data_IF_801729990987
#
_entry.id   IF_801729990987
#
_cell.length_a   1.000
_cell.length_b   1.000
_cell.length_c   1.000
_cell.angle_alpha   90.00
_cell.angle_beta   90.00
_cell.angle_gamma   90.00
#
_symmetry.space_group_name_H-M   'P 1'
#
loop_
_entity.id
_entity.type
_entity.pdbx_description
1 polymer ?
#
# COMPACT_ATOMS: atom_id res chain seq x y z
N UNK A 1 12.34 -41.11 -25.03
CA UNK A 1 11.34 -40.73 -24.52
C UNK A 1 12.44 -39.91 -22.84
N UNK A 2 13.36 -40.18 -22.37
CA UNK A 2 13.95 -39.77 -21.46
C UNK A 2 14.45 -38.40 -21.69
N UNK A 3 15.03 -38.00 -22.99
CA UNK A 3 15.51 -36.60 -23.63
C UNK A 3 14.52 -35.33 -23.42
N UNK A 4 13.25 -35.92 -23.62
CA UNK A 4 12.14 -35.05 -23.81
C UNK A 4 11.83 -35.09 -22.81
N UNK A 5 11.46 -35.42 -21.40
CA UNK A 5 11.36 -35.43 -20.04
C UNK A 5 12.86 -34.92 -19.35
N UNK A 6 13.61 -34.65 -19.30
CA UNK A 6 14.99 -33.76 -19.10
C UNK A 6 14.74 -32.30 -19.76
N UNK A 7 14.01 -31.87 -21.22
CA UNK A 7 13.50 -30.79 -21.33
C UNK A 7 12.44 -29.84 -20.70
N UNK A 8 11.72 -31.01 -20.36
CA UNK A 8 10.30 -30.04 -19.61
C UNK A 8 10.63 -30.13 -18.55
N UNK A 9 11.44 -31.00 -17.87
CA UNK A 9 12.03 -30.57 -16.65
C UNK A 9 13.00 -29.33 -16.28
N UNK A 10 13.86 -28.64 -17.63
CA UNK A 10 14.85 -28.10 -17.74
C UNK A 10 13.66 -26.43 -17.85
N UNK A 11 12.58 -26.27 -18.66
CA UNK A 11 11.59 -25.19 -18.75
C UNK A 11 11.08 -24.80 -17.77
N UNK A 12 10.38 -26.25 -16.96
CA UNK A 12 9.76 -25.59 -15.79
C UNK A 12 10.34 -25.51 -14.54
N UNK A 13 11.93 -25.46 -14.70
CA UNK A 13 12.74 -24.73 -13.51
C UNK A 13 13.44 -23.07 -13.69
N UNK A 14 13.50 -22.38 -15.24
CA UNK A 14 13.41 -21.30 -15.38
C UNK A 14 12.14 -20.74 -15.20
N UNK A 15 10.77 -21.02 -14.96
CA UNK A 15 9.30 -20.02 -14.96
C UNK A 15 9.41 -20.26 -13.32
N UNK A 16 10.52 -20.17 -12.37
CA UNK A 16 10.13 -20.37 -10.88
C UNK A 16 11.01 -18.91 -9.64
N UNK A 17 11.63 -18.02 -10.78
CA UNK A 17 12.18 -17.08 -10.22
C UNK A 17 12.34 -15.43 -10.50
N UNK A 18 10.78 -15.47 -10.89
CA UNK A 18 10.90 -13.80 -11.46
C UNK A 18 10.22 -12.85 -9.61
N UNK A 19 11.10 -12.49 -9.14
CA UNK A 19 11.02 -11.80 -7.59
C UNK A 19 10.17 -10.84 -7.89
N UNK A 20 8.89 -10.79 -7.42
CA UNK A 20 8.31 -9.71 -7.13
C UNK A 20 8.43 -8.60 -6.68
N UNK A 21 8.94 -7.40 -7.32
CA UNK A 21 9.73 -5.84 -6.34
C UNK A 21 8.27 -5.30 -5.96
N UNK A 22 8.26 -5.58 -4.53
CA UNK A 22 7.18 -4.36 -3.94
C UNK A 22 7.57 -3.19 -3.20
N UNK A 23 7.26 -1.89 -3.41
CA UNK A 23 7.31 -0.87 -2.94
C UNK A 23 6.37 -0.32 -1.42
N UNK A 24 6.58 0.22 -0.70
CA UNK A 24 5.78 0.92 0.23
C UNK A 24 5.89 2.40 0.06
N UNK A 25 4.41 2.84 -0.51
CA UNK A 25 4.10 4.23 -0.69
C UNK A 25 3.63 4.87 1.38
N UNK A 26 4.74 5.95 1.31
CA UNK A 26 4.19 6.07 3.17
C UNK A 26 3.71 7.31 2.78
N UNK A 27 2.13 7.32 3.49
CA UNK A 27 1.60 8.78 3.68
C UNK A 27 1.62 9.35 4.95
N UNK A 28 2.09 10.77 4.66
CA UNK A 28 2.19 11.17 5.98
C UNK A 28 1.26 13.01 5.75
N UNK A 29 0.27 12.92 7.13
CA UNK A 29 -0.45 13.87 6.35
C UNK A 29 -1.29 14.64 7.93
N UNK A 30 -1.86 15.44 7.71
CA UNK A 30 -3.08 15.77 8.75
C UNK A 30 -4.77 15.15 8.24
N UNK A 31 -5.49 15.75 9.04
CA UNK A 31 -6.92 15.13 8.63
C UNK A 31 -7.49 15.01 7.32
N UNK A 32 -6.71 15.33 6.12
CA UNK A 32 -7.54 15.62 5.20
C UNK A 32 -7.08 14.29 4.53
N UNK A 33 -5.84 13.64 5.09
CA UNK A 33 -5.33 11.96 4.20
C UNK A 33 -5.41 11.15 5.12
N UNK A 34 -6.04 11.63 6.96
CA UNK A 34 -5.68 10.60 7.82
C UNK A 34 -6.88 9.33 7.20
N UNK A 35 -6.99 8.16 7.79
CA UNK A 35 -7.64 6.91 7.57
C UNK A 35 -8.45 7.12 9.23
N UNK A 36 -10.09 7.31 8.87
CA UNK A 36 -11.03 7.41 10.07
C UNK A 36 -11.50 6.07 10.53
N UNK A 37 -10.87 5.28 10.08
CA UNK A 37 -11.42 3.48 10.26
C UNK A 37 -11.30 3.14 11.50
N UNK A 38 -9.39 3.54 11.35
CA UNK A 38 -8.83 2.50 12.99
C UNK A 38 -9.15 3.18 14.06
N UNK A 39 -8.35 3.22 14.64
CA UNK A 39 -8.33 3.41 16.32
C UNK A 39 -7.92 4.94 16.40
N UNK A 40 -8.41 5.49 15.77
CA UNK A 40 -8.44 7.03 16.01
C UNK A 40 -8.77 7.50 17.43
N UNK A 41 -9.76 7.06 18.33
CA UNK A 41 -10.29 7.21 19.35
C UNK A 41 -10.72 5.59 19.94
N UNK A 42 -9.69 5.88 20.87
CA UNK A 42 -10.12 4.61 21.63
C UNK A 42 -11.43 4.51 22.25
N UNK A 43 -12.22 2.91 21.83
CA UNK A 43 -13.53 2.43 21.98
C UNK A 43 -14.51 3.57 21.12
N UNK A 44 -14.61 4.02 20.52
CA UNK A 44 -15.39 4.82 19.91
C UNK A 44 -15.47 4.19 18.00
N UNK A 45 -16.76 3.70 17.80
CA UNK A 45 -16.94 2.69 16.27
C UNK A 45 -16.76 3.96 15.45
N UNK A 46 -15.85 3.78 14.47
CA UNK A 46 -15.98 4.73 13.24
C UNK A 46 -17.65 4.85 12.58
N UNK A 47 -18.75 3.86 12.41
CA UNK A 47 -19.66 3.49 11.42
C UNK A 47 -20.83 4.47 12.82
N UNK A 48 -20.34 5.05 14.34
CA UNK A 48 -21.17 5.63 15.14
C UNK A 48 -21.28 6.84 15.21
N UNK A 49 -19.76 7.47 15.27
CA UNK A 49 -19.10 8.88 15.54
C UNK A 49 -18.69 9.61 14.90
N UNK A 50 -17.85 9.13 13.19
CA UNK A 50 -17.33 9.52 12.28
C UNK A 50 -17.62 9.33 11.05
N UNK A 51 -18.59 8.35 10.35
CA UNK A 51 -18.77 8.12 9.56
C UNK A 51 -20.30 9.39 8.75
N UNK A 52 -20.30 10.49 8.17
CA UNK A 52 -19.05 9.80 6.84
C UNK A 52 -17.57 10.53 6.75
N UNK A 53 -16.77 10.77 7.46
CA UNK A 53 -15.70 11.63 7.49
C UNK A 53 -14.88 10.23 7.39
N UNK A 54 -14.07 10.63 6.06
CA UNK A 54 -13.07 10.24 5.17
C UNK A 54 -11.91 10.61 4.87
N UNK A 55 -10.50 10.55 5.13
CA UNK A 55 -9.68 11.39 4.44
C UNK A 55 -9.05 10.81 2.86
N UNK A 56 -8.47 11.24 1.73
CA UNK A 56 -7.78 10.22 0.46
C UNK A 56 -7.15 9.47 1.18
N UNK A 57 -6.08 9.39 2.23
CA UNK A 57 -5.42 8.20 2.21
C UNK A 57 -6.06 6.96 2.44
N UNK A 58 -7.70 7.04 3.12
CA UNK A 58 -8.16 5.86 3.65
C UNK A 58 -8.77 4.88 2.01
N UNK A 59 -8.72 5.95 1.02
CA UNK A 59 -9.36 5.26 0.05
C UNK A 59 -8.19 4.52 -1.02
N UNK A 60 -6.55 5.23 -0.93
CA UNK A 60 -5.73 5.40 -1.68
C UNK A 60 -5.19 3.85 -1.79
N UNK A 61 -4.79 3.11 -1.70
CA UNK A 61 -4.66 1.97 -2.02
C UNK A 61 -5.07 1.06 -3.38
N UNK A 62 -6.61 1.14 -3.46
CA UNK A 62 -7.18 0.51 -4.68
C UNK A 62 -6.93 1.49 -5.95
N UNK A 63 -5.80 2.65 -5.89
CA UNK A 63 -5.62 3.61 -7.30
C UNK A 63 -4.12 2.46 -7.83
N UNK A 64 -3.62 1.33 -6.96
CA UNK A 64 -2.65 1.05 -7.57
C UNK A 64 -2.91 -0.71 -7.34
N UNK A 65 -3.72 -1.33 -8.13
CA UNK A 65 -4.19 -2.56 -8.51
C UNK A 65 -3.21 -2.88 -9.19
N UNK A 66 -3.48 -4.08 -9.90
CA UNK A 66 -2.51 -4.56 -11.26
C UNK A 66 -2.93 -3.62 -12.60
N UNK A 67 -3.60 -3.50 -12.91
CA UNK A 67 -4.56 -2.67 -13.90
C UNK A 67 -4.06 -1.47 -13.93
N UNK A 68 -4.00 -0.79 -12.95
CA UNK A 68 -2.88 0.44 -12.68
C UNK A 68 -2.26 0.85 -12.50
N UNK A 69 -1.04 -0.29 -12.44
CA UNK A 69 0.29 0.03 -12.03
C UNK A 69 0.72 0.67 -13.62
N UNK A 70 0.75 0.10 -15.26
CA UNK A 70 1.04 0.85 -16.16
C UNK A 70 0.82 2.33 -16.05
N UNK A 71 0.28 3.17 -15.31
CA UNK A 71 0.00 4.54 -15.47
C UNK A 71 0.86 4.98 -14.36
N UNK A 72 1.68 4.53 -13.27
CA UNK A 72 2.58 4.81 -11.89
C UNK A 72 3.94 4.41 -12.47
N UNK A 73 4.09 3.70 -13.77
CA UNK A 73 5.21 3.20 -14.29
C UNK A 73 6.53 4.18 -14.11
N UNK A 74 6.13 5.54 -14.19
CA UNK A 74 7.04 6.54 -14.74
C UNK A 74 7.72 7.39 -13.12
N UNK A 75 6.41 6.68 -12.53
CA UNK A 75 6.96 7.02 -10.79
C UNK A 75 7.93 6.55 -10.13
N UNK A 76 7.90 5.07 -10.08
CA UNK A 76 8.85 4.10 -9.44
C UNK A 76 8.25 2.90 -10.13
N UNK A 77 9.50 2.12 -10.68
CA UNK A 77 9.59 0.79 -11.17
C UNK A 77 9.41 -0.78 -10.12
N UNK A 78 7.92 -1.12 -10.15
CA UNK A 78 7.48 -1.90 -8.73
C UNK A 78 6.30 -2.81 -9.63
N UNK A 79 6.49 -3.84 -9.03
CA UNK A 79 5.18 -5.08 -9.42
C UNK A 79 3.81 -4.76 -8.85
N UNK A 80 4.19 -4.19 -7.44
CA UNK A 80 3.23 -4.03 -6.61
C UNK A 80 3.46 -2.67 -5.47
N UNK A 81 2.55 -2.40 -5.03
CA UNK A 81 2.47 -1.37 -3.72
C UNK A 81 2.11 -1.72 -2.60
N UNK A 82 2.23 -1.30 -1.63
CA UNK A 82 1.46 -0.94 -0.46
C UNK A 82 1.77 0.08 -0.36
N UNK A 83 0.02 0.86 0.12
CA UNK A 83 0.20 2.10 0.92
C UNK A 83 -0.09 1.82 2.85
N UNK A 84 0.91 2.71 3.30
CA UNK A 84 0.99 2.75 4.59
C UNK A 84 0.53 3.75 4.87
N UNK A 85 -0.60 4.54 5.10
CA UNK A 85 -1.11 5.86 5.92
C UNK A 85 -0.94 5.81 7.11
N UNK A 86 -0.06 6.97 7.29
CA UNK A 86 0.62 7.53 8.48
C UNK A 86 -0.04 8.44 9.17
N UNK A 87 -0.97 9.39 7.97
CA UNK A 87 -1.74 10.68 8.47
C UNK A 87 -2.17 10.77 9.39
N UNK A 88 -2.44 11.62 10.24
CA UNK A 88 -3.21 12.06 11.60
C UNK A 88 -3.60 13.16 11.96
N UNK A 89 -4.99 13.86 12.41
CA UNK A 89 -6.11 15.07 12.17
C UNK A 89 -5.26 15.69 13.26
N UNK A 90 -5.49 16.72 13.08
CA UNK A 90 -4.27 17.82 13.91
C UNK A 90 -3.41 17.73 14.16
N UNK A 91 -2.26 17.36 13.52
CA UNK A 91 -0.98 16.56 12.99
C UNK A 91 -0.09 17.92 12.22
N UNK A 92 0.77 18.57 13.17
CA UNK A 92 1.92 19.66 12.29
C UNK A 92 2.89 19.00 12.26
N UNK A 93 3.85 19.35 11.48
CA UNK A 93 5.09 19.15 11.12
C UNK A 93 5.67 19.01 12.37
N UNK A 94 5.82 20.19 12.82
CA UNK A 94 6.62 19.38 14.32
C UNK A 94 5.43 18.33 15.20
N UNK A 95 4.88 18.32 15.59
CA UNK A 95 4.05 17.33 16.17
C UNK A 95 4.62 15.58 15.76
N UNK A 96 4.92 15.79 14.42
CA UNK A 96 4.77 14.52 13.38
C UNK A 96 6.86 14.10 13.82
N UNK A 97 7.43 14.80 13.95
CA UNK A 97 9.01 14.82 14.59
C UNK A 97 8.90 14.70 16.04
N UNK A 98 8.01 15.31 16.79
CA UNK A 98 7.85 14.93 18.02
C UNK A 98 7.53 13.66 18.37
N UNK A 99 6.98 12.84 18.00
CA UNK A 99 6.26 11.64 18.26
C UNK A 99 7.64 10.96 17.53
N UNK A 100 8.68 10.85 17.22
CA UNK A 100 9.98 9.86 16.53
C UNK A 100 9.49 9.57 15.35
N UNK A 101 8.68 9.88 14.41
CA UNK A 101 8.36 9.73 13.13
C UNK A 101 9.03 10.47 11.83
#
# INVERSE_FOLDING_TARGET
MKRIISVFCLVWTIHLNAQQKSVTLYLIGDSTMADYTGDYDPGKEYMKVRYPLTGWGQVFQPFFVKDSMPQVEKLFKADAVRVDNRARGGRSTRTFFQEGR
#
